data_IF_730306941510
#
_entry.id   IF_730306941510
#
_cell.length_a   1.000
_cell.length_b   1.000
_cell.length_c   1.000
_cell.angle_alpha   90.00
_cell.angle_beta   90.00
_cell.angle_gamma   90.00
#
_symmetry.space_group_name_H-M   'P 1'
#
loop_
_entity.id
_entity.type
_entity.pdbx_description
1 polymer ?
#
# COMPACT_ATOMS: atom_id res chain seq x y z
N UNK A 1 22.35 -9.00 12.88
CA UNK A 1 20.87 -8.64 12.51
C UNK A 1 20.38 -9.84 11.12
N UNK A 2 19.14 -10.98 11.78
CA UNK A 2 18.48 -11.65 10.35
C UNK A 2 17.53 -10.93 10.16
N UNK A 3 17.57 -11.02 8.74
CA UNK A 3 16.79 -10.31 8.32
C UNK A 3 15.34 -11.45 7.77
N UNK A 4 14.30 -11.69 7.75
CA UNK A 4 13.62 -12.25 7.59
C UNK A 4 13.02 -12.73 6.08
N UNK A 5 13.46 -11.88 5.11
CA UNK A 5 13.29 -11.84 3.84
C UNK A 5 14.45 -12.65 3.30
N UNK A 6 15.84 -12.62 3.86
CA UNK A 6 16.25 -13.54 3.14
C UNK A 6 16.59 -15.27 4.00
N UNK A 7 15.78 -15.13 5.15
CA UNK A 7 15.59 -16.68 5.62
C UNK A 7 14.61 -17.62 4.45
N UNK A 8 13.87 -16.89 4.05
CA UNK A 8 12.49 -17.37 2.69
C UNK A 8 13.49 -18.19 1.36
N UNK A 9 14.11 -17.10 0.82
CA UNK A 9 15.33 -17.65 -0.28
C UNK A 9 15.95 -18.23 0.38
N UNK A 10 16.73 -18.76 1.64
CA UNK A 10 17.17 -19.65 1.96
C UNK A 10 16.90 -20.53 1.84
N UNK A 11 15.68 -20.95 2.22
CA UNK A 11 14.90 -21.84 2.63
C UNK A 11 14.68 -22.48 1.27
N UNK A 12 14.28 -21.60 -0.31
CA UNK A 12 14.07 -22.06 -1.27
C UNK A 12 15.09 -22.75 -1.83
N UNK A 13 16.47 -22.50 -1.71
CA UNK A 13 17.82 -22.83 -2.46
C UNK A 13 18.04 -24.06 -1.74
N UNK A 14 17.54 -24.13 -0.17
CA UNK A 14 18.09 -25.54 0.39
C UNK A 14 16.86 -26.70 0.44
N UNK A 15 15.26 -26.38 -0.10
CA UNK A 15 14.69 -27.16 -0.81
C UNK A 15 15.08 -27.65 -2.34
N UNK A 16 15.83 -26.77 -2.78
CA UNK A 16 16.71 -27.17 -4.02
C UNK A 16 17.59 -28.29 -4.08
N UNK A 17 18.04 -27.91 -3.43
CA UNK A 17 19.52 -28.58 -3.59
C UNK A 17 19.98 -29.34 -2.22
N UNK A 18 19.61 -29.72 -1.25
CA UNK A 18 19.31 -30.39 -0.37
C UNK A 18 18.47 -31.79 -0.62
N UNK A 19 19.31 -32.64 -0.67
CA UNK A 19 18.71 -33.90 -0.42
C UNK A 19 18.12 -34.75 0.84
N UNK A 20 16.46 -35.13 0.26
CA UNK A 20 16.02 -35.07 2.05
C UNK A 20 15.92 -36.58 2.12
N UNK A 21 16.16 -37.08 3.25
CA UNK A 21 15.93 -38.25 3.82
C UNK A 21 14.46 -38.40 5.11
N UNK A 22 13.74 -38.96 3.81
CA UNK A 22 12.10 -38.99 4.40
C UNK A 22 11.88 -39.97 4.75
N UNK A 23 11.34 -39.83 5.80
CA UNK A 23 10.59 -41.18 6.49
C UNK A 23 9.51 -41.65 5.47
N UNK A 24 9.25 -43.08 5.70
CA UNK A 24 8.06 -43.47 5.19
C UNK A 24 6.46 -42.76 5.13
N UNK A 25 5.97 -42.23 4.30
CA UNK A 25 4.93 -41.30 3.96
C UNK A 25 5.09 -40.02 4.26
N UNK A 26 5.85 -39.45 4.08
CA UNK A 26 6.59 -38.07 4.26
C UNK A 26 6.57 -36.99 3.10
N UNK A 27 5.58 -36.14 2.59
CA UNK A 27 6.31 -35.44 1.67
C UNK A 27 7.56 -34.42 1.48
N UNK A 28 8.17 -34.73 0.39
CA UNK A 28 9.38 -34.01 0.04
C UNK A 28 8.78 -32.27 0.31
N UNK A 29 9.96 -31.79 0.28
CA UNK A 29 9.33 -30.13 0.46
C UNK A 29 9.29 -29.59 -1.04
N UNK A 30 10.18 -30.39 -2.06
CA UNK A 30 10.17 -30.15 -3.34
C UNK A 30 8.86 -30.64 -3.77
N UNK A 31 8.03 -31.59 -3.53
CA UNK A 31 6.72 -31.86 -3.89
C UNK A 31 5.86 -30.57 -3.50
N UNK A 32 5.81 -30.35 -2.19
CA UNK A 32 4.88 -29.29 -1.52
C UNK A 32 4.96 -28.17 -2.52
N UNK A 33 6.47 -27.91 -2.52
CA UNK A 33 6.52 -26.44 -3.28
C UNK A 33 5.80 -26.58 -4.51
N UNK A 34 6.08 -27.63 -5.50
CA UNK A 34 5.62 -27.29 -6.95
C UNK A 34 4.18 -27.89 -6.82
N UNK A 35 3.49 -28.30 -6.11
CA UNK A 35 2.07 -28.31 -5.76
C UNK A 35 1.29 -27.26 -5.30
N UNK A 36 1.97 -26.17 -4.12
CA UNK A 36 1.64 -24.68 -4.21
C UNK A 36 1.81 -23.81 -4.81
N UNK A 37 3.17 -23.69 -6.17
CA UNK A 37 3.16 -23.12 -6.67
C UNK A 37 1.70 -23.32 -7.74
N UNK A 38 1.84 -24.51 -8.19
CA UNK A 38 0.94 -24.73 -9.00
C UNK A 38 -0.50 -24.17 -8.87
N UNK A 39 -0.75 -24.29 -7.47
CA UNK A 39 -1.99 -23.71 -6.96
C UNK A 39 -1.83 -22.53 -6.79
N UNK A 40 -1.05 -21.65 -6.74
CA UNK A 40 -1.27 -19.93 -6.33
C UNK A 40 -0.85 -19.94 -8.05
N UNK A 41 -0.37 -20.26 -9.29
CA UNK A 41 0.11 -20.03 -10.56
C UNK A 41 -1.74 -20.11 -10.90
N UNK A 42 -2.42 -20.86 -10.98
CA UNK A 42 -3.50 -20.94 -11.32
C UNK A 42 -4.62 -20.13 -10.52
N UNK A 43 -4.44 -19.88 -9.12
CA UNK A 43 -5.79 -19.07 -8.21
C UNK A 43 -5.44 -17.76 -8.78
N UNK A 44 -4.01 -17.01 -9.34
CA UNK A 44 -3.76 -15.72 -9.31
C UNK A 44 -4.73 -15.57 -10.88
N UNK A 45 -5.02 -16.49 -11.55
CA UNK A 45 -5.92 -15.73 -12.55
C UNK A 45 -7.42 -15.38 -12.33
N UNK A 46 -8.11 -15.93 -10.71
CA UNK A 46 -9.08 -15.55 -10.64
C UNK A 46 -9.10 -14.27 -9.99
N UNK A 47 -8.35 -13.00 -9.52
CA UNK A 47 -8.49 -12.02 -9.16
C UNK A 47 -7.80 -11.25 -10.04
N UNK A 48 -6.94 -11.33 -11.13
CA UNK A 48 -6.30 -10.55 -12.18
C UNK A 48 -7.18 -10.75 -13.50
N UNK A 49 -8.23 -11.99 -13.53
CA UNK A 49 -8.50 -11.66 -14.97
C UNK A 49 -10.11 -12.13 -14.78
N UNK A 50 -10.22 -13.54 -13.96
CA UNK A 50 -11.73 -13.61 -13.97
C UNK A 50 -12.83 -13.06 -13.43
N UNK A 51 -12.22 -12.79 -12.22
CA UNK A 51 -12.98 -11.87 -11.18
C UNK A 51 -12.41 -10.61 -10.25
N UNK A 52 -11.87 -9.71 -11.43
CA UNK A 52 -10.96 -8.41 -10.46
C UNK A 52 -11.96 -7.75 -9.17
N UNK A 53 -13.19 -8.15 -8.85
CA UNK A 53 -13.63 -7.64 -7.80
C UNK A 53 -13.62 -8.39 -6.34
N UNK A 54 -12.93 -9.57 -6.50
CA UNK A 54 -12.19 -10.09 -5.24
C UNK A 54 -10.95 -9.76 -4.76
N UNK A 55 -10.04 -9.01 -5.75
CA UNK A 55 -8.74 -8.11 -5.08
C UNK A 55 -9.41 -6.91 -4.74
N UNK A 56 -10.53 -6.85 -4.59
CA UNK A 56 -11.21 -5.20 -3.31
C UNK A 56 -12.61 -5.20 -3.28
N UNK A 57 -12.82 -6.35 -2.09
CA UNK A 57 -14.47 -6.38 -1.80
C UNK A 57 -14.69 -5.06 -0.96
N UNK A 58 -15.31 -3.95 -1.29
CA UNK A 58 -15.24 -2.37 -0.79
C UNK A 58 -17.12 -2.79 -0.34
N UNK A 59 -17.18 -3.90 0.61
CA UNK A 59 -18.76 -3.67 1.04
C UNK A 59 -19.74 -3.07 1.49
N UNK A 60 -18.91 -1.81 2.27
CA UNK A 60 -19.24 -0.77 2.98
C UNK A 60 -20.21 0.44 1.33
N UNK A 61 -19.52 -0.06 0.79
CA UNK A 61 -19.85 0.72 -0.99
C UNK A 61 -21.16 0.78 -1.42
N UNK A 62 -21.20 -1.00 -0.98
CA UNK A 62 -22.97 -1.87 -1.65
C UNK A 62 -24.21 -0.94 -0.90
N UNK A 63 -23.62 -0.76 0.59
CA UNK A 63 -24.49 -0.32 1.48
C UNK A 63 -25.30 0.75 1.09
N UNK A 64 -24.10 1.95 0.42
CA UNK A 64 -24.84 3.53 -0.03
C UNK A 64 -24.47 3.78 -1.12
N UNK A 65 -24.06 3.23 -2.16
CA UNK A 65 -23.27 3.29 -3.40
C UNK A 65 -23.34 4.88 -3.87
N UNK A 66 -24.17 6.24 -4.09
CA UNK A 66 -24.44 7.24 -4.01
C UNK A 66 -23.74 8.16 -2.96
N UNK A 67 -23.14 7.63 -2.12
CA UNK A 67 -22.51 8.19 -1.00
C UNK A 67 -21.37 8.81 -0.92
N UNK A 68 -20.57 10.02 -1.18
CA UNK A 68 -19.51 10.28 -1.03
C UNK A 68 -19.28 9.80 0.18
N UNK A 69 -19.12 9.71 1.49
CA UNK A 69 -18.76 9.41 2.83
C UNK A 69 -18.67 7.68 2.87
N UNK A 70 -19.06 6.76 1.92
CA UNK A 70 -18.92 5.61 1.77
C UNK A 70 -18.08 5.19 0.84
N UNK A 71 -18.01 6.28 0.28
CA UNK A 71 -16.89 6.08 -0.83
C UNK A 71 -15.89 6.33 0.14
N UNK A 72 -15.15 7.09 0.66
CA UNK A 72 -14.16 7.75 1.45
C UNK A 72 -13.94 6.89 2.36
N UNK A 73 -14.93 6.75 2.90
CA UNK A 73 -14.46 5.56 4.06
C UNK A 73 -14.07 4.06 3.57
N UNK A 74 -14.69 2.92 2.60
CA UNK A 74 -14.41 2.09 2.65
C UNK A 74 -13.97 1.40 0.63
N UNK A 75 -14.19 2.86 -0.04
CA UNK A 75 -14.04 2.79 -1.45
C UNK A 75 -12.16 2.47 -1.36
N UNK A 76 -12.33 2.24 -2.92
CA UNK A 76 -10.66 1.90 -3.29
C UNK A 76 -9.81 3.20 -3.50
N UNK A 77 -10.73 4.11 -3.40
CA UNK A 77 -9.57 5.86 -3.45
C UNK A 77 -10.02 6.68 -2.03
N UNK A 78 -10.69 5.20 -1.43
CA UNK A 78 -10.85 6.17 0.12
C UNK A 78 -10.01 5.47 0.84
N UNK A 79 -10.45 5.77 2.53
CA UNK A 79 -9.37 4.81 3.65
C UNK A 79 -9.14 3.23 3.71
N UNK A 80 -10.11 2.62 2.72
CA UNK A 80 -10.39 0.93 2.96
C UNK A 80 -10.76 0.56 4.18
N UNK A 81 -11.62 1.27 4.58
CA UNK A 81 -12.16 0.35 6.16
C UNK A 81 -13.02 -0.56 5.78
N UNK A 82 -12.89 -1.70 6.27
CA UNK A 82 -13.53 -3.09 5.88
C UNK A 82 -13.58 -3.38 4.84
N UNK A 83 -12.48 -2.90 3.91
CA UNK A 83 -12.16 -3.70 2.56
C UNK A 83 -11.13 -5.06 2.93
N UNK A 84 -12.32 -5.76 1.62
CA UNK A 84 -11.61 -7.50 2.37
C UNK A 84 -11.13 -7.30 0.98
N UNK A 85 -9.76 -8.10 0.67
CA UNK A 85 -8.94 -8.37 -0.97
C UNK A 85 -8.67 -9.99 -0.21
N UNK A 86 -9.32 -10.67 -1.77
CA UNK A 86 -8.27 -12.26 -1.43
C UNK A 86 -7.10 -12.23 -2.50
N UNK A 87 -6.69 -11.23 -3.04
CA UNK A 87 -5.90 -10.82 -3.92
C UNK A 87 -4.39 -10.97 -2.84
N UNK A 88 -3.72 -12.19 -3.36
CA UNK A 88 -2.29 -11.73 -2.24
C UNK A 88 -1.38 -10.79 -2.99
N UNK A 89 -1.81 -9.95 -4.58
CA UNK A 89 -0.85 -8.93 -4.83
C UNK A 89 -1.28 -7.34 -4.30
N UNK A 90 -2.47 -7.67 -4.02
CA UNK A 90 -3.47 -6.70 -2.74
C UNK A 90 -2.73 -6.59 -1.70
N UNK A 91 -2.93 -8.16 -1.04
CA UNK A 91 -1.94 -7.73 0.19
C UNK A 91 -0.33 -7.43 0.39
N UNK A 92 0.21 -7.62 -0.30
CA UNK A 92 1.87 -7.68 0.09
C UNK A 92 2.53 -6.77 -0.78
N UNK A 93 1.70 -5.50 -1.53
CA UNK A 93 1.70 -4.50 -2.38
C UNK A 93 2.68 -3.48 -2.03
N UNK A 94 2.21 -3.15 -0.19
CA UNK A 94 2.89 -2.14 0.26
C UNK A 94 3.81 -2.33 1.37
N UNK A 95 3.79 -3.51 2.17
CA UNK A 95 4.38 -3.66 3.49
C UNK A 95 4.93 -5.09 2.77
N UNK A 96 5.27 -5.99 1.85
CA UNK A 96 5.78 -6.91 1.62
C UNK A 96 5.02 -7.67 2.35
N UNK A 97 5.32 -9.37 2.18
CA UNK A 97 4.62 -10.44 2.50
C UNK A 97 4.66 -10.28 4.37
N UNK A 98 3.53 -9.98 4.67
CA UNK A 98 3.80 -10.65 6.60
C UNK A 98 3.61 -11.78 6.83
N UNK A 99 3.72 -12.98 5.93
CA UNK A 99 4.12 -14.05 6.53
C UNK A 99 5.59 -14.57 6.59
N UNK A 100 6.49 -13.17 6.58
CA UNK A 100 7.84 -13.50 6.51
C UNK A 100 7.97 -12.56 7.83
N UNK A 101 7.13 -11.66 8.37
CA UNK A 101 7.02 -10.15 9.63
C UNK A 101 6.45 -11.04 10.46
N UNK A 102 7.31 -10.76 11.96
CA UNK A 102 7.16 -11.62 12.99
C UNK A 102 5.72 -10.93 13.54
N UNK A 103 5.01 -11.40 14.26
CA UNK A 103 3.38 -11.10 14.84
C UNK A 103 3.67 -9.79 15.47
N UNK A 104 4.82 -9.62 16.30
CA UNK A 104 4.93 -8.18 17.11
C UNK A 104 4.87 -6.88 16.55
N UNK A 105 5.69 -7.13 14.96
CA UNK A 105 5.76 -6.18 14.41
C UNK A 105 4.75 -5.66 13.11
N UNK A 106 4.54 -6.66 12.86
CA UNK A 106 2.67 -6.67 12.55
C UNK A 106 1.64 -5.95 12.96
N UNK A 107 1.99 -6.18 14.18
CA UNK A 107 1.20 -5.79 15.48
C UNK A 107 1.19 -4.19 15.30
N UNK A 108 2.22 -3.61 15.52
CA UNK A 108 3.00 -2.42 15.90
C UNK A 108 2.54 -1.27 14.21
N UNK A 109 3.06 -1.99 13.44
CA UNK A 109 2.42 -1.41 12.23
C UNK A 109 1.03 -1.40 11.86
N UNK A 110 0.05 -2.75 12.25
CA UNK A 110 -0.89 -2.08 12.14
C UNK A 110 -2.00 -1.11 12.85
N UNK A 111 -0.96 -0.93 14.35
CA UNK A 111 -1.39 -0.13 15.22
C UNK A 111 -0.87 1.80 15.21
N UNK A 112 -0.42 1.57 13.75
CA UNK A 112 0.86 2.60 12.97
C UNK A 112 -0.20 3.20 12.22
N UNK A 113 -0.61 1.96 11.18
CA UNK A 113 -1.75 2.61 10.39
C UNK A 113 -2.85 2.99 10.86
N UNK A 114 -3.85 2.36 11.96
CA UNK A 114 -4.71 2.49 12.11
C UNK A 114 -4.89 4.38 12.67
N UNK A 115 -3.81 4.13 14.01
CA UNK A 115 -3.27 6.10 14.26
C UNK A 115 -3.47 6.71 13.23
N UNK A 116 -2.94 6.80 12.15
CA UNK A 116 -2.40 7.41 10.73
C UNK A 116 -3.51 7.64 9.82
N UNK A 117 -3.89 6.30 9.37
CA UNK A 117 -4.64 6.06 8.49
C UNK A 117 -6.24 6.68 8.33
N UNK A 118 -6.88 5.95 9.28
CA UNK A 118 -7.85 6.17 10.08
C UNK A 118 -8.59 7.06 11.42
N UNK A 119 -7.25 7.48 11.84
CA UNK A 119 -7.47 8.54 13.29
C UNK A 119 -7.47 10.07 12.00
N UNK A 120 -5.84 9.87 12.14
CA UNK A 120 -4.70 11.31 11.71
C UNK A 120 -5.54 11.85 10.54
N UNK A 121 -5.58 11.27 9.04
CA UNK A 121 -6.10 11.82 8.16
C UNK A 121 -7.54 12.34 8.31
N UNK A 122 -8.38 11.34 8.54
CA UNK A 122 -9.68 12.05 8.64
C UNK A 122 -9.83 13.54 9.74
N UNK A 123 -9.15 13.25 10.86
CA UNK A 123 -9.55 14.24 11.31
C UNK A 123 -8.64 15.76 10.37
N UNK A 124 -7.05 15.57 9.93
CA UNK A 124 -6.95 16.86 8.51
C UNK A 124 -7.73 16.74 7.79
N UNK A 125 -8.47 16.12 7.33
CA UNK A 125 -8.88 16.33 6.10
C UNK A 125 -10.66 17.03 6.48
N UNK A 126 -11.04 16.47 7.57
CA UNK A 126 -12.58 17.14 7.89
C UNK A 126 -12.30 18.60 9.01
N UNK A 127 -11.26 19.07 8.83
CA UNK A 127 -10.98 20.20 9.68
C UNK A 127 -10.17 21.18 8.62
N UNK A 128 -10.31 20.57 7.70
CA UNK A 128 -9.59 21.11 6.14
C UNK A 128 -7.98 21.81 6.28
N UNK A 129 -7.56 20.93 7.31
CA UNK A 129 -6.15 21.28 7.16
C UNK A 129 -5.41 21.50 5.74
N UNK A 130 -4.73 22.31 5.48
CA UNK A 130 -3.82 22.62 3.97
C UNK A 130 -5.10 22.91 3.40
N UNK A 131 -6.38 23.16 3.38
CA UNK A 131 -7.42 23.52 2.35
C UNK A 131 -7.29 22.27 2.08
N UNK A 132 -7.57 20.85 2.35
CA UNK A 132 -7.71 19.60 2.09
C UNK A 132 -8.94 19.28 1.03
N UNK A 133 -10.05 19.99 1.62
CA UNK A 133 -11.17 19.55 0.82
C UNK A 133 -11.64 20.03 -0.58
N UNK A 134 -10.38 20.57 -0.88
CA UNK A 134 -10.57 20.67 -2.38
C UNK A 134 -9.72 19.93 -3.54
N UNK A 135 -9.23 18.66 -2.63
CA UNK A 135 -8.62 17.60 -3.08
C UNK A 135 -9.28 16.52 -2.86
N UNK A 136 -9.24 15.26 -3.60
CA UNK A 136 -9.82 13.91 -2.87
C UNK A 136 -8.84 13.58 -1.46
N UNK A 137 -9.67 12.69 -0.67
CA UNK A 137 -9.03 12.44 0.45
C UNK A 137 -7.79 11.65 0.40
N UNK A 138 -7.73 10.90 -0.79
CA UNK A 138 -6.66 10.23 -1.74
C UNK A 138 -6.52 10.00 -3.10
N UNK A 139 -5.40 10.56 -3.18
CA UNK A 139 -5.05 10.90 -4.69
C UNK A 139 -3.34 10.28 -4.72
N UNK A 140 -3.06 9.70 -5.59
CA UNK A 140 -1.51 10.22 -6.24
C UNK A 140 -1.32 11.28 -7.43
N UNK A 141 -2.04 11.76 -7.78
CA UNK A 141 -2.58 12.85 -8.67
C UNK A 141 -1.75 14.15 -7.58
N UNK A 142 -1.00 15.09 -8.75
CA UNK A 142 -0.21 16.42 -8.36
C UNK A 142 -1.89 17.57 -8.56
N UNK A 143 -1.91 18.31 -7.71
CA UNK A 143 -3.26 19.68 -7.86
C UNK A 143 -2.15 20.94 -7.46
N UNK A 144 -2.94 21.69 -8.34
CA UNK A 144 -2.69 23.36 -7.97
C UNK A 144 -3.74 23.67 -6.99
N UNK A 145 -3.81 25.42 -6.54
CA UNK A 145 -4.80 25.86 -5.48
C UNK A 145 -5.85 26.02 -6.03
N UNK A 146 -6.26 25.84 -7.10
CA UNK A 146 -7.30 26.06 -7.49
C UNK A 146 -8.70 24.70 -7.19
N UNK A 147 -7.77 22.93 -7.14
CA UNK A 147 -8.34 21.87 -6.73
C UNK A 147 -8.05 21.24 -8.26
N UNK A 148 -7.00 21.57 -9.51
CA UNK A 148 -7.13 21.49 -10.66
C UNK A 148 -6.01 20.33 -10.79
N UNK A 149 -5.99 19.76 -11.67
CA UNK A 149 -5.05 18.64 -11.74
C UNK A 149 -3.29 19.78 -12.25
N UNK A 150 -2.78 19.30 -11.43
CA UNK A 150 -1.41 20.11 -11.68
C UNK A 150 -0.50 18.99 -13.00
N UNK A 151 -0.03 19.81 -14.01
CA UNK A 151 0.92 19.50 -15.12
C UNK A 151 2.32 19.60 -15.10
N UNK A 152 3.11 18.34 -14.89
CA UNK A 152 4.17 18.86 -14.48
C UNK A 152 5.43 19.46 -15.60
N UNK A 153 4.35 18.78 -16.77
CA UNK A 153 5.16 19.21 -18.45
C UNK A 153 5.00 20.96 -18.56
N UNK A 154 4.13 21.44 -17.75
CA UNK A 154 4.15 23.12 -17.79
C UNK A 154 4.71 23.58 -17.34
N UNK A 155 6.01 23.16 -16.27
CA UNK A 155 6.51 23.83 -15.56
C UNK A 155 7.99 23.50 -16.05
N UNK A 156 8.19 22.51 -16.98
CA UNK A 156 9.13 21.86 -16.94
C UNK A 156 10.24 22.22 -18.91
N UNK A 157 11.36 22.99 -18.71
CA UNK A 157 11.90 23.22 -20.02
C UNK A 157 13.12 22.50 -19.81
N UNK A 158 13.03 21.53 -21.03
CA UNK A 158 14.57 20.18 -21.41
C UNK A 158 14.48 19.51 -20.16
N UNK A 159 13.28 19.02 -19.47
CA UNK A 159 13.16 18.18 -18.14
C UNK A 159 14.18 18.94 -16.84
N UNK A 160 14.39 20.13 -17.07
CA UNK A 160 14.71 21.26 -15.87
C UNK A 160 13.72 21.44 -15.35
N UNK A 161 13.36 22.01 -14.15
CA UNK A 161 11.99 22.62 -13.55
C UNK A 161 12.54 24.38 -13.94
N UNK A 162 11.97 25.19 -15.11
CA UNK A 162 11.71 26.43 -14.98
C UNK A 162 10.79 27.52 -13.98
N UNK A 163 11.91 27.85 -13.55
CA UNK A 163 11.44 29.18 -12.63
C UNK A 163 10.53 30.02 -12.21
N UNK A 164 10.36 30.66 -13.56
CA UNK A 164 9.49 31.76 -14.19
C UNK A 164 8.71 30.77 -14.50
N UNK A 165 8.58 30.09 -15.45
CA UNK A 165 7.16 28.75 -15.80
C UNK A 165 6.79 28.67 -14.52
N UNK A 166 6.97 28.38 -13.24
CA UNK A 166 6.72 27.41 -12.22
C UNK A 166 6.23 28.78 -11.48
N UNK A 167 6.47 29.89 -11.27
CA UNK A 167 5.77 30.81 -10.38
C UNK A 167 4.50 31.55 -11.39
N UNK A 168 4.72 31.75 -12.78
CA UNK A 168 3.20 31.83 -13.42
C UNK A 168 2.30 30.54 -12.97
N UNK A 169 2.60 29.07 -13.23
CA UNK A 169 1.87 28.19 -13.00
C UNK A 169 1.70 28.36 -11.76
N UNK A 170 1.79 28.74 -10.78
CA UNK A 170 1.53 28.19 -9.11
C UNK A 170 2.11 26.88 -8.41
N UNK A 171 2.11 26.99 -7.14
CA UNK A 171 2.97 25.91 -6.61
C UNK A 171 2.08 24.55 -6.54
N UNK A 172 3.19 23.67 -6.89
CA UNK A 172 2.15 22.57 -6.63
C UNK A 172 1.34 21.66 -5.15
N UNK A 173 0.74 21.41 -5.33
CA UNK A 173 -0.17 20.76 -4.19
C UNK A 173 -0.05 19.06 -3.97
N UNK A 174 -0.58 18.27 -2.77
CA UNK A 174 -0.71 17.15 -2.99
C UNK A 174 -1.73 16.67 -1.54
N UNK A 175 -2.16 15.29 -1.66
CA UNK A 175 -3.45 15.73 -1.28
C UNK A 175 -2.79 15.45 0.38
N UNK A 176 -3.43 15.88 1.46
CA UNK A 176 -3.17 15.53 3.01
C UNK A 176 -2.96 14.06 3.02
N UNK A 177 -3.25 13.12 2.84
CA UNK A 177 -2.63 11.83 2.79
C UNK A 177 -1.41 11.44 2.39
N UNK A 178 -1.12 12.22 1.39
CA UNK A 178 0.47 11.95 0.76
C UNK A 178 1.38 13.22 2.05
N UNK A 179 0.88 14.33 2.24
CA UNK A 179 1.58 14.93 2.76
C UNK A 179 2.17 14.60 4.73
N UNK A 180 0.73 13.87 5.26
CA UNK A 180 1.08 13.34 6.53
C UNK A 180 1.99 11.95 6.15
N UNK A 181 1.85 11.40 5.39
CA UNK A 181 2.53 9.99 4.79
C UNK A 181 3.90 10.39 5.14
N UNK A 182 4.32 11.49 4.25
CA UNK A 182 5.74 12.00 4.16
C UNK A 182 6.70 12.30 5.22
N UNK A 183 5.67 13.36 6.28
CA UNK A 183 6.21 13.86 7.61
C UNK A 183 6.43 12.89 8.45
N UNK A 184 5.59 11.98 8.41
CA UNK A 184 5.67 10.62 9.25
C UNK A 184 7.35 9.59 8.61
N UNK A 185 7.12 9.91 7.18
CA UNK A 185 8.33 8.79 6.45
C UNK A 185 9.63 9.59 7.49
N UNK A 186 9.87 11.02 7.28
CA UNK A 186 10.96 11.67 7.76
C UNK A 186 10.95 11.64 9.45
N UNK A 187 10.08 11.49 9.95
CA UNK A 187 9.74 11.34 11.32
C UNK A 187 10.74 10.05 11.67
N UNK A 188 9.84 8.91 11.23
CA UNK A 188 10.91 7.75 11.11
C UNK A 188 11.89 7.71 10.65
N UNK A 189 12.47 8.37 9.99
CA UNK A 189 14.04 8.50 9.41
C UNK A 189 14.67 9.02 10.47
N UNK A 190 14.01 10.47 11.44
CA UNK A 190 14.99 10.57 12.83
C UNK A 190 15.01 9.81 13.84
N UNK A 191 13.73 8.92 14.04
CA UNK A 191 13.86 8.06 14.78
C UNK A 191 14.57 6.95 15.12
N UNK A 192 15.38 6.36 13.66
CA UNK A 192 16.46 5.35 13.65
C UNK A 192 17.28 6.28 14.52
N UNK A 193 17.88 7.47 14.44
CA UNK A 193 18.98 8.20 15.15
C UNK A 193 19.17 7.88 16.37
N UNK A 194 17.75 8.48 16.97
CA UNK A 194 17.55 8.03 18.60
C UNK A 194 17.19 6.84 19.11
N UNK A 195 16.66 5.73 18.51
CA UNK A 195 16.15 4.19 18.79
C UNK A 195 17.39 3.59 18.30
N UNK A 196 18.52 3.63 18.58
CA UNK A 196 19.70 2.76 18.66
C UNK A 196 19.90 1.70 19.55
#
# INVERSE_FOLDING_TARGET
MVWPANLVQVALFNTLHKDEDLAPGQWSRYKFFMIAFAIVFVYEWIPTFLFPVVGSIAWICWIKPDSILATQIGGAYGLGVGAITLDWNVITAWLGSPLITPWWAQVNIGIGFFLIVWVLIPIAYYTDLWEAKKFPILSSSLFRENGEKYHATAVLTNNALNETLYEAYGPLRITTFFALSYGIGFAGLTSMLTHT
#
